data_IF_322560931494
#
_entry.id   IF_322560931494
#
_cell.length_a   1.000
_cell.length_b   1.000
_cell.length_c   1.000
_cell.angle_alpha   90.00
_cell.angle_beta   90.00
_cell.angle_gamma   90.00
#
_symmetry.space_group_name_H-M   'P 1'
#
loop_
_entity.id
_entity.type
_entity.pdbx_description
1 polymer ?
#
# COMPACT_ATOMS: atom_id res chain seq x y z
N UNK A 1 29.24 34.23 42.94
CA UNK A 1 29.47 32.66 43.68
C UNK A 1 28.26 31.51 43.75
N UNK A 2 27.47 31.56 44.73
CA UNK A 2 26.42 31.04 44.92
C UNK A 2 24.93 31.20 43.68
N UNK A 3 24.78 32.14 43.44
CA UNK A 3 23.82 32.46 41.99
C UNK A 3 24.16 32.18 40.87
N UNK A 4 25.56 32.14 40.59
CA UNK A 4 26.23 31.20 39.47
C UNK A 4 25.62 29.92 39.23
N UNK A 5 26.08 29.36 40.76
CA UNK A 5 26.50 27.96 40.81
C UNK A 5 24.64 27.46 40.80
N UNK A 6 24.12 28.34 41.17
CA UNK A 6 22.38 27.96 40.88
C UNK A 6 21.79 27.83 39.75
N UNK A 7 22.73 28.80 38.48
CA UNK A 7 21.89 29.18 37.34
C UNK A 7 22.41 27.85 36.17
N UNK A 8 24.17 27.50 36.39
CA UNK A 8 24.61 26.47 36.07
C UNK A 8 23.97 24.95 36.59
N UNK A 9 23.13 24.44 37.72
CA UNK A 9 22.86 23.26 37.95
C UNK A 9 21.53 23.79 37.55
N UNK A 10 20.60 24.57 37.50
CA UNK A 10 19.08 24.78 36.92
C UNK A 10 19.35 24.56 35.49
N UNK A 11 20.76 24.86 34.21
CA UNK A 11 20.75 24.91 32.90
C UNK A 11 20.86 23.34 32.94
N UNK A 12 21.89 22.90 33.80
CA UNK A 12 22.09 21.40 33.61
C UNK A 12 20.94 20.53 33.65
N UNK A 13 19.66 20.62 34.70
CA UNK A 13 19.04 19.86 34.97
C UNK A 13 17.59 20.21 34.08
N UNK A 14 17.97 21.35 33.22
CA UNK A 14 16.65 21.77 32.21
C UNK A 14 17.31 20.95 30.99
N UNK A 15 18.43 20.87 30.31
CA UNK A 15 19.14 20.10 29.56
C UNK A 15 18.83 19.02 29.35
N UNK A 16 19.13 18.31 30.58
CA UNK A 16 18.78 16.93 31.31
C UNK A 16 17.54 16.48 30.82
N UNK A 17 16.60 16.92 31.43
CA UNK A 17 14.89 16.98 31.27
C UNK A 17 15.01 16.85 29.58
N UNK A 18 15.54 18.02 28.84
CA UNK A 18 15.11 18.03 27.31
C UNK A 18 15.38 16.44 26.95
N UNK A 19 16.75 16.00 27.03
CA UNK A 19 17.22 15.36 26.52
C UNK A 19 16.50 13.56 26.59
N UNK A 20 16.11 14.14 27.96
CA UNK A 20 15.12 12.35 28.22
C UNK A 20 13.75 12.95 27.62
N UNK A 21 12.73 13.55 27.61
CA UNK A 21 11.98 14.39 26.70
C UNK A 21 12.15 14.23 25.11
N UNK A 22 13.36 14.44 24.93
CA UNK A 22 13.62 13.98 23.28
C UNK A 22 13.81 12.59 22.97
N UNK A 23 14.67 11.87 23.73
CA UNK A 23 14.76 10.65 23.92
C UNK A 23 13.64 9.47 23.79
N UNK A 24 12.42 9.89 24.98
CA UNK A 24 11.48 9.03 24.73
C UNK A 24 10.57 9.47 23.64
N UNK A 25 10.52 10.80 22.87
CA UNK A 25 9.53 11.19 21.63
C UNK A 25 10.37 10.71 20.56
N UNK A 26 12.01 10.49 20.22
CA UNK A 26 12.05 9.47 19.42
C UNK A 26 11.63 7.95 19.56
N UNK A 27 11.83 7.37 20.99
CA UNK A 27 11.64 6.55 21.52
C UNK A 27 9.98 5.81 20.84
N UNK A 28 9.25 6.88 21.10
CA UNK A 28 8.01 6.49 20.97
C UNK A 28 7.60 6.71 19.48
N UNK A 29 8.18 8.11 19.04
CA UNK A 29 8.23 7.34 17.18
C UNK A 29 9.00 6.07 16.38
N UNK A 30 9.61 6.18 16.87
CA UNK A 30 10.54 4.64 16.30
C UNK A 30 9.47 3.04 16.56
N UNK A 31 8.97 3.65 17.56
CA UNK A 31 7.94 2.12 18.28
C UNK A 31 6.67 2.67 17.94
N UNK A 32 5.87 3.84 17.05
CA UNK A 32 4.60 3.80 16.35
C UNK A 32 5.12 3.47 15.34
N UNK A 33 6.10 3.89 14.36
CA UNK A 33 6.47 3.63 12.72
C UNK A 33 6.74 2.29 12.73
N UNK A 34 7.38 1.48 14.15
CA UNK A 34 7.36 -0.06 13.62
C UNK A 34 6.01 -0.75 13.99
N UNK A 35 5.28 -0.20 14.66
CA UNK A 35 3.55 -0.58 14.91
C UNK A 35 3.31 -0.64 13.66
N UNK A 36 3.12 0.58 12.87
CA UNK A 36 2.31 1.16 11.67
C UNK A 36 3.15 -0.20 10.57
N UNK A 37 4.61 -0.27 10.24
CA UNK A 37 4.90 -1.07 9.42
C UNK A 37 4.28 -2.76 9.47
N UNK A 38 4.53 -2.92 10.91
CA UNK A 38 3.95 -4.19 11.03
C UNK A 38 2.79 -4.31 10.80
N UNK A 39 1.82 -3.72 10.85
CA UNK A 39 0.34 -3.79 10.52
C UNK A 39 0.25 -3.82 8.74
N UNK A 40 0.87 -2.86 8.31
CA UNK A 40 0.85 -2.59 7.01
C UNK A 40 1.25 -4.27 6.28
N UNK A 41 2.24 -4.27 6.68
CA UNK A 41 2.85 -6.01 6.31
C UNK A 41 2.00 -7.07 6.30
N UNK A 42 1.22 -6.80 7.50
CA UNK A 42 0.05 -7.73 8.27
C UNK A 42 -0.88 -7.70 6.67
N UNK A 43 -0.91 -6.72 6.74
CA UNK A 43 -2.44 -6.37 5.70
C UNK A 43 -2.13 -7.20 4.22
N UNK A 44 -0.65 -6.47 3.97
CA UNK A 44 -0.40 -6.87 2.58
C UNK A 44 -0.27 -8.76 2.56
N UNK A 45 0.00 -9.72 3.59
CA UNK A 45 0.21 -11.07 3.67
C UNK A 45 -0.99 -11.61 3.81
N UNK A 46 -2.37 -10.95 4.48
CA UNK A 46 -3.86 -11.61 4.20
C UNK A 46 -4.11 -11.36 3.20
N UNK A 47 -4.14 -10.49 1.90
CA UNK A 47 -4.30 -9.96 0.73
C UNK A 47 -4.18 -11.25 -0.09
N UNK A 48 -2.60 -11.32 0.05
CA UNK A 48 -1.50 -11.87 -0.86
C UNK A 48 -2.02 -13.22 -0.38
N UNK A 49 -2.44 -14.01 0.52
CA UNK A 49 -2.76 -15.40 1.24
C UNK A 49 -4.61 -15.35 0.46
N UNK A 50 -5.17 -14.46 0.64
CA UNK A 50 -6.63 -14.56 -0.09
C UNK A 50 -6.92 -14.15 -1.95
N UNK A 51 -5.83 -13.93 -2.20
CA UNK A 51 -5.44 -14.16 -3.60
C UNK A 51 -5.12 -15.19 -4.03
N UNK A 52 -4.77 -16.67 -3.39
CA UNK A 52 -4.28 -18.09 -3.69
C UNK A 52 -3.42 -17.44 -4.81
N UNK A 53 -2.96 -19.07 -4.96
CA UNK A 53 -1.84 -19.38 -5.98
C UNK A 53 -2.38 -19.41 -7.69
N UNK A 54 -1.24 -18.19 -8.15
CA UNK A 54 -1.90 -18.11 -9.91
C UNK A 54 -2.18 -19.75 -10.68
N UNK A 55 -3.32 -18.96 -11.04
CA UNK A 55 -4.33 -20.15 -11.99
C UNK A 55 -3.64 -20.73 -13.02
N UNK A 56 -3.53 -21.87 -13.60
CA UNK A 56 -2.79 -22.21 -15.11
C UNK A 56 -3.40 -21.29 -16.32
N UNK A 57 -2.69 -21.67 -17.42
CA UNK A 57 -3.25 -21.13 -18.83
C UNK A 57 -4.51 -21.82 -18.96
N UNK A 58 -5.21 -21.18 -19.14
CA UNK A 58 -6.67 -21.73 -19.86
C UNK A 58 -8.02 -21.10 -20.18
N UNK A 59 -9.12 -21.49 -20.90
CA UNK A 59 -9.98 -20.56 -21.16
C UNK A 59 -10.57 -19.88 -20.16
N UNK A 60 -10.80 -20.13 -19.13
CA UNK A 60 -11.44 -19.55 -17.55
C UNK A 60 -10.43 -18.16 -17.17
N UNK A 61 -9.12 -17.90 -17.83
CA UNK A 61 -7.98 -17.45 -17.13
C UNK A 61 -7.64 -15.64 -17.94
N UNK A 62 -7.76 -15.17 -17.24
CA UNK A 62 -7.51 -13.88 -17.64
C UNK A 62 -5.67 -13.13 -16.97
N UNK A 63 -5.36 -12.76 -18.00
CA UNK A 63 -4.08 -12.07 -17.87
C UNK A 63 -4.00 -10.61 -17.98
N UNK A 64 -3.28 -10.48 -16.39
CA UNK A 64 -3.55 -9.39 -16.21
C UNK A 64 -2.08 -8.16 -15.79
N UNK A 65 -2.04 -7.62 -16.68
CA UNK A 65 -0.40 -6.55 -16.62
C UNK A 65 -1.30 -5.10 -15.82
N UNK A 66 -0.70 -4.74 -15.07
CA UNK A 66 -0.64 -3.55 -14.13
C UNK A 66 0.24 -2.76 -14.62
N UNK A 67 0.38 -1.51 -14.80
CA UNK A 67 1.76 -0.38 -15.03
C UNK A 67 1.61 0.51 -13.81
N UNK A 68 2.60 0.78 -12.95
CA UNK A 68 2.57 1.43 -11.60
C UNK A 68 3.19 2.85 -12.22
N UNK A 69 2.71 4.05 -11.73
CA UNK A 69 3.54 4.96 -12.02
C UNK A 69 4.83 5.65 -11.68
N UNK A 70 5.66 4.24 -10.67
CA UNK A 70 6.65 4.28 -10.73
C UNK A 70 7.35 3.82 -12.14
N UNK A 71 6.64 3.52 -13.07
CA UNK A 71 7.29 2.69 -14.00
C UNK A 71 7.42 1.21 -14.24
N UNK A 72 7.24 0.55 -13.10
CA UNK A 72 7.26 -0.68 -13.05
C UNK A 72 6.36 -1.51 -13.68
N UNK A 73 5.83 -2.31 -13.91
CA UNK A 73 5.15 -3.53 -14.30
C UNK A 73 4.87 -5.02 -13.83
N UNK A 74 3.85 -5.22 -13.34
CA UNK A 74 3.51 -6.69 -12.78
C UNK A 74 2.26 -7.25 -13.63
N UNK A 75 2.81 -8.63 -13.98
CA UNK A 75 1.66 -9.56 -14.50
C UNK A 75 1.71 -10.07 -13.37
N UNK A 76 0.26 -10.55 -13.54
CA UNK A 76 -0.53 -11.91 -12.98
C UNK A 76 -1.93 -12.52 -13.50
N UNK A 77 -2.05 -13.90 -13.62
CA UNK A 77 -3.41 -14.46 -13.99
C UNK A 77 -4.36 -14.74 -12.87
N UNK A 78 -5.84 -14.48 -13.17
CA UNK A 78 -6.78 -14.02 -12.67
C UNK A 78 -7.54 -15.39 -13.43
N UNK A 79 -8.87 -15.95 -11.89
CA UNK A 79 -9.90 -16.37 -12.88
C UNK A 79 -10.73 -15.48 -13.58
N UNK A 80 -11.30 -15.72 -14.75
CA UNK A 80 -12.11 -14.72 -15.42
C UNK A 80 -13.36 -14.44 -14.89
N UNK A 81 -13.84 -15.18 -13.58
CA UNK A 81 -14.78 -14.99 -12.84
C UNK A 81 -14.38 -13.86 -11.50
N UNK A 82 -12.85 -13.79 -11.30
CA UNK A 82 -12.47 -12.94 -10.43
C UNK A 82 -13.26 -12.18 -10.36
N UNK A 83 -13.16 -10.76 -9.48
CA UNK A 83 -13.59 -9.59 -9.33
C UNK A 83 -12.38 -8.59 -9.55
N UNK A 84 -12.87 -7.36 -9.90
CA UNK A 84 -12.15 -6.04 -9.95
C UNK A 84 -11.12 -5.72 -8.33
N UNK A 85 -12.03 -6.18 -7.25
CA UNK A 85 -11.32 -6.13 -5.95
C UNK A 85 -10.09 -7.04 -6.13
N UNK A 86 -10.40 -8.70 -6.65
CA UNK A 86 -8.87 -8.90 -6.45
C UNK A 86 -7.74 -8.40 -7.39
N UNK A 87 -8.11 -7.71 -8.56
CA UNK A 87 -7.10 -7.18 -8.88
C UNK A 87 -6.48 -5.88 -8.21
N UNK A 88 -7.55 -4.73 -6.89
CA UNK A 88 -7.05 -4.01 -6.13
C UNK A 88 -6.10 -4.65 -4.67
N UNK A 89 -6.43 -6.25 -4.03
CA UNK A 89 -5.75 -6.69 -3.25
C UNK A 89 -4.32 -7.39 -3.74
N UNK A 90 -4.56 -7.64 -5.26
CA UNK A 90 -2.66 -8.04 -5.58
C UNK A 90 -2.37 -6.66 -5.61
N UNK A 91 -2.18 -5.46 -6.44
CA UNK A 91 -1.54 -4.45 -6.27
C UNK A 91 -1.23 -3.69 -4.48
N UNK A 92 -2.65 -3.95 -3.89
CA UNK A 92 -2.29 -4.02 -2.56
C UNK A 92 -1.58 -4.71 -1.73
N UNK A 93 -1.52 -5.72 -2.30
CA UNK A 93 -0.21 -7.25 -1.78
C UNK A 93 1.31 -6.34 -2.47
N UNK A 94 1.12 -5.57 -2.78
CA UNK A 94 2.32 -5.24 -3.72
C UNK A 94 3.28 -4.23 -2.96
N UNK A 95 4.58 -4.37 -2.64
CA UNK A 95 4.98 -2.86 -1.85
C UNK A 95 5.41 -2.35 -3.08
N UNK A 96 5.01 -1.86 -3.77
CA UNK A 96 5.57 -1.13 -4.81
C UNK A 96 4.48 0.41 -5.43
N UNK A 97 3.66 0.39 -4.60
CA UNK A 97 2.47 1.78 -4.22
C UNK A 97 2.71 2.13 -2.84
N UNK A 98 3.10 3.69 -2.68
CA UNK A 98 2.81 4.10 -1.46
C UNK A 98 1.96 5.13 -1.50
N UNK A 99 0.91 5.33 -2.48
CA UNK A 99 -0.79 5.88 -2.60
C UNK A 99 -1.19 5.66 -1.45
N UNK A 100 -2.27 6.26 -0.85
CA UNK A 100 -2.77 5.85 0.13
C UNK A 100 -4.53 5.72 -1.32
N UNK A 101 -4.80 6.44 -2.31
CA UNK A 101 -5.79 6.20 -2.86
C UNK A 101 -5.65 6.34 -4.69
N UNK A 102 -5.66 5.47 -5.36
CA UNK A 102 -5.50 5.31 -6.74
C UNK A 102 -7.08 4.38 -7.11
N UNK A 103 -6.49 4.54 -8.56
CA UNK A 103 -7.98 3.87 -9.45
C UNK A 103 -6.60 2.94 -10.19
N UNK A 104 -7.74 1.95 -10.77
CA UNK A 104 -7.19 0.84 -12.31
C UNK A 104 -7.88 1.76 -13.20
N UNK A 105 -7.15 1.90 -13.95
CA UNK A 105 -7.80 2.31 -15.37
C UNK A 105 -7.01 1.48 -16.84
N UNK A 106 -7.94 1.20 -17.95
CA UNK A 106 -8.04 0.66 -18.88
C UNK A 106 -7.59 1.71 -20.25
N UNK A 107 -7.01 1.14 -21.29
CA UNK A 107 -6.52 2.32 -22.10
C UNK A 107 -7.27 2.38 -23.25
N UNK A 108 -8.17 1.10 -23.85
CA UNK A 108 -9.15 0.80 -24.69
C UNK A 108 -10.13 -0.20 -24.60
N UNK A 109 -11.55 0.70 -24.51
CA UNK A 109 -11.94 1.65 -24.40
C UNK A 109 -10.97 2.34 -22.79
N UNK A 110 -10.86 3.33 -22.33
CA UNK A 110 -10.77 4.19 -21.23
C UNK A 110 -11.54 4.11 -20.22
N UNK A 111 -11.46 3.39 -19.23
CA UNK A 111 -12.49 2.57 -18.30
C UNK A 111 -11.86 2.97 -16.85
N UNK A 112 -12.27 4.05 -16.00
CA UNK A 112 -12.12 3.86 -14.37
C UNK A 112 -12.54 2.77 -13.76
N UNK A 113 -12.11 2.01 -13.06
CA UNK A 113 -12.67 1.13 -12.15
C UNK A 113 -12.93 1.47 -10.45
N UNK A 114 -13.81 2.19 -10.12
CA UNK A 114 -13.58 2.92 -9.18
C UNK A 114 -14.50 1.95 -8.41
N UNK A 115 -15.08 2.22 -7.04
CA UNK A 115 -15.79 1.18 -5.72
C UNK A 115 -16.80 1.02 -6.40
N UNK A 116 -17.29 1.50 -7.32
CA UNK A 116 -19.20 1.54 -7.51
C UNK A 116 -18.74 -0.25 -9.38
N UNK A 117 -17.72 -0.91 -9.49
CA UNK A 117 -16.87 -1.64 -9.84
C UNK A 117 -16.31 -2.78 -9.42
N UNK A 118 -16.31 -2.75 -8.19
CA UNK A 118 -15.39 -3.66 -7.15
C UNK A 118 -16.02 -5.09 -7.48
N UNK A 119 -17.14 -5.09 -7.43
CA UNK A 119 -17.82 -6.23 -7.32
C UNK A 119 -18.22 -6.85 -8.83
N UNK A 120 -18.04 -6.22 -10.01
CA UNK A 120 -17.83 -7.14 -11.36
C UNK A 120 -16.65 -7.54 -11.22
N UNK A 121 -17.18 -9.16 -12.16
CA UNK A 121 -15.98 -10.25 -12.37
C UNK A 121 -15.15 -9.23 -13.58
N UNK A 122 -14.02 -10.27 -13.81
CA UNK A 122 -13.26 -9.55 -14.94
C UNK A 122 -13.94 -9.64 -16.57
N UNK A 123 -15.02 -10.42 -16.79
CA UNK A 123 -15.59 -11.40 -17.60
C UNK A 123 -16.75 -9.92 -18.08
N UNK A 124 -17.56 -9.71 -16.87
CA UNK A 124 -18.24 -8.16 -17.24
C UNK A 124 -17.44 -7.13 -17.30
N UNK A 125 -16.66 -7.39 -16.82
CA UNK A 125 -15.67 -5.84 -16.99
C UNK A 125 -14.69 -5.59 -18.28
N UNK A 126 -15.16 -6.54 -19.45
CA UNK A 126 -14.30 -6.85 -20.60
C UNK A 126 -12.89 -7.05 -20.60
N UNK A 127 -12.06 -7.32 -19.67
CA UNK A 127 -11.08 -7.66 -18.99
C UNK A 127 -10.31 -8.82 -19.36
N UNK A 128 -11.24 -9.79 -19.67
CA UNK A 128 -10.99 -10.96 -20.29
C UNK A 128 -10.68 -11.16 -21.60
N UNK A 129 -10.01 -12.23 -22.27
CA UNK A 129 -8.80 -12.48 -22.00
C UNK A 129 -7.48 -12.05 -21.43
N UNK A 130 -7.30 -11.08 -21.90
CA UNK A 130 -6.07 -10.05 -21.85
C UNK A 130 -6.36 -8.60 -20.81
N UNK A 131 -5.92 -8.33 -20.04
CA UNK A 131 -6.24 -6.52 -19.65
C UNK A 131 -4.78 -5.82 -19.45
N UNK A 132 -4.68 -4.95 -19.52
CA UNK A 132 -3.50 -3.82 -19.77
C UNK A 132 -4.31 -3.09 -18.49
N UNK A 133 -3.88 -2.76 -17.68
CA UNK A 133 -4.08 -1.88 -16.53
C UNK A 133 -3.40 -0.92 -16.23
N UNK A 134 -3.52 0.89 -15.90
CA UNK A 134 -3.10 1.89 -15.15
C UNK A 134 -3.02 2.26 -13.78
N UNK A 135 -1.78 2.21 -13.15
CA UNK A 135 -2.65 3.05 -11.77
C UNK A 135 -2.68 4.51 -11.64
N UNK A 136 -3.28 5.26 -11.96
CA UNK A 136 -3.77 6.88 -11.38
C UNK A 136 -3.80 6.56 -10.21
N UNK A 137 -3.11 7.63 -9.44
CA UNK A 137 -3.27 7.78 -8.46
C UNK A 137 -3.99 9.50 -8.16
N UNK A 138 -4.65 8.94 -7.28
CA UNK A 138 -6.21 10.47 -7.05
C UNK A 138 -4.99 11.41 -6.45
N UNK A 139 -4.72 12.64 -7.20
CA UNK A 139 -4.40 13.65 -6.35
C UNK A 139 -5.56 14.73 -5.35
#
# INVERSE_FOLDING_TARGET
>A
MREEQERIEREAAEAERKRIEDEEAQARAVQEAAEKEAALARRRQEKAMALGAEPEKGPDVTRVLIRFPTGERKERRFHSSATITSIYDYVDSLDCLKAEKYSLVSNFPRVTYGPEKNSQTLVEAGLHPQASLFIEIEQ
#
